data_IF_851967456229
#
_entry.id   IF_851967456229
#
_cell.length_a   1.000
_cell.length_b   1.000
_cell.length_c   1.000
_cell.angle_alpha   90.00
_cell.angle_beta   90.00
_cell.angle_gamma   90.00
#
_symmetry.space_group_name_H-M   'P 1'
#
loop_
_entity.id
_entity.type
_entity.pdbx_description
1 polymer ?
#
# COMPACT_ATOMS: atom_id res chain seq x y z
N UNK A 1 0.20 19.65 -3.69
CA UNK A 1 0.38 19.44 -2.32
C UNK A 1 1.40 18.40 -2.58
N UNK A 2 2.30 18.25 -1.50
CA UNK A 2 3.23 16.53 -1.99
C UNK A 2 2.68 15.66 -0.44
N UNK A 3 1.99 14.36 -0.97
CA UNK A 3 1.89 13.58 0.06
C UNK A 3 3.30 13.00 0.69
N UNK A 4 3.43 13.17 2.02
CA UNK A 4 4.29 12.37 2.68
C UNK A 4 4.39 10.83 2.68
N UNK A 5 3.84 10.09 1.56
CA UNK A 5 4.03 8.92 1.38
C UNK A 5 5.03 9.06 -0.06
N UNK A 6 5.34 10.50 -0.44
CA UNK A 6 6.28 10.60 -1.47
C UNK A 6 7.57 10.25 -1.39
N UNK A 7 8.42 10.07 0.02
CA UNK A 7 9.16 9.92 0.46
C UNK A 7 9.41 8.20 0.28
N UNK A 8 8.57 7.70 0.22
CA UNK A 8 8.92 6.48 -0.25
C UNK A 8 8.62 6.05 -1.51
N UNK A 9 10.23 5.56 -1.91
CA UNK A 9 10.24 5.13 -3.60
C UNK A 9 9.29 3.75 -4.32
N UNK A 10 8.87 3.18 -3.27
CA UNK A 10 7.71 2.42 -3.66
C UNK A 10 6.29 2.87 -4.10
N UNK A 11 6.38 4.30 -3.94
CA UNK A 11 4.81 5.08 -4.65
C UNK A 11 5.56 5.09 -5.97
N UNK A 12 6.12 4.86 -6.19
CA UNK A 12 6.56 5.47 -7.79
C UNK A 12 5.92 4.49 -8.72
N UNK A 13 5.93 3.03 -8.36
CA UNK A 13 5.59 1.94 -9.28
C UNK A 13 4.25 1.74 -8.73
N UNK A 14 3.59 2.11 -7.28
CA UNK A 14 2.16 1.92 -7.33
C UNK A 14 1.75 3.08 -6.35
N UNK A 15 1.12 3.96 -6.75
CA UNK A 15 0.74 5.35 -6.65
C UNK A 15 -0.29 5.26 -5.89
N UNK A 16 -0.61 5.69 -4.19
CA UNK A 16 -1.40 6.26 -3.43
C UNK A 16 -2.67 7.02 -3.81
N UNK A 17 -3.75 6.08 -4.20
CA UNK A 17 -4.71 6.97 -4.76
C UNK A 17 -5.75 7.99 -3.48
N UNK A 18 -5.63 7.49 -2.43
CA UNK A 18 -6.42 7.29 -1.30
C UNK A 18 -4.73 7.45 -0.38
N UNK A 19 -4.16 8.57 0.15
CA UNK A 19 -2.71 8.66 0.99
C UNK A 19 -3.14 8.55 2.27
N UNK A 20 -4.05 8.79 2.65
CA UNK A 20 -4.44 8.74 4.27
C UNK A 20 -5.23 7.32 4.86
N UNK A 21 -5.34 6.53 3.60
CA UNK A 21 -5.41 4.79 3.80
C UNK A 21 -3.67 3.87 3.87
N UNK A 22 -4.24 2.52 4.69
CA UNK A 22 -3.36 2.01 4.87
C UNK A 22 -2.93 1.42 3.22
N UNK A 23 -1.40 1.44 2.80
CA UNK A 23 -1.33 0.80 1.36
C UNK A 23 -0.92 -0.08 1.34
N UNK A 24 -1.44 -1.48 1.15
CA UNK A 24 -1.00 -2.86 0.50
C UNK A 24 -0.53 -3.43 -0.35
N UNK A 25 0.46 -3.60 -0.15
CA UNK A 25 0.97 -4.18 -1.45
C UNK A 25 1.22 -5.58 -1.45
N UNK A 26 0.48 -6.47 -1.90
CA UNK A 26 0.34 -7.76 -1.84
C UNK A 26 -0.25 -8.32 -3.07
N UNK A 27 -0.16 -9.66 -2.86
CA UNK A 27 -0.58 -10.94 -3.73
C UNK A 27 -1.76 -11.81 -2.97
N UNK A 28 -2.34 -12.25 -3.59
CA UNK A 28 -3.54 -13.59 -3.32
C UNK A 28 -2.54 -14.59 -2.60
N UNK A 29 -1.54 -14.90 -1.84
CA UNK A 29 -1.30 -16.14 -1.51
C UNK A 29 -1.70 -16.49 -0.13
N UNK A 30 -1.46 -17.67 -0.06
CA UNK A 30 -1.73 -17.74 1.51
C UNK A 30 -1.25 -17.22 3.07
N UNK A 31 0.11 -16.53 2.45
CA UNK A 31 0.47 -15.18 3.73
C UNK A 31 -0.30 -14.31 3.16
N UNK A 32 -0.18 -13.35 1.95
CA UNK A 32 -0.48 -12.26 1.16
C UNK A 32 -1.77 -12.51 2.16
N UNK A 33 -2.95 -12.94 1.86
CA UNK A 33 -4.27 -13.35 2.63
C UNK A 33 -4.40 -13.02 3.87
N UNK A 34 -3.55 -13.21 4.86
CA UNK A 34 -3.36 -13.13 6.36
C UNK A 34 -3.10 -11.68 6.53
N UNK A 35 -2.91 -10.69 5.81
CA UNK A 35 -2.98 -9.58 5.93
C UNK A 35 -4.03 -8.68 5.88
N UNK A 36 -4.58 -9.17 4.53
CA UNK A 36 -5.93 -8.51 3.85
C UNK A 36 -7.07 -9.32 4.59
N UNK A 37 -7.55 -10.67 5.38
CA UNK A 37 -8.41 -10.93 5.93
C UNK A 37 -7.71 -9.90 7.66
N UNK A 38 -7.37 -9.35 8.22
CA UNK A 38 -7.03 -8.53 9.23
C UNK A 38 -8.15 -6.96 8.78
N UNK A 39 -7.94 -6.83 7.96
CA UNK A 39 -8.00 -5.80 7.31
C UNK A 39 -9.12 -5.08 7.21
#
# INVERSE_FOLDING_TARGET
>A
MTSPLSAFPITRKWPARHPDRLQLYSLPTPNGVKVSIML
#
